data_IF_136387948236
#
_entry.id   IF_136387948236
#
_cell.length_a   1.000
_cell.length_b   1.000
_cell.length_c   1.000
_cell.angle_alpha   90.00
_cell.angle_beta   90.00
_cell.angle_gamma   90.00
#
_symmetry.space_group_name_H-M   'P 1'
#
loop_
_entity.id
_entity.type
_entity.pdbx_description
1 polymer ?
#
# COMPACT_ATOMS: atom_id res chain seq x y z
N UNK A 1 5.46 -1.40 -23.35
CA UNK A 1 4.64 -1.37 -22.50
C UNK A 1 4.09 0.19 -21.58
N UNK A 2 2.49 -0.26 -22.24
CA UNK A 2 2.08 0.99 -21.99
C UNK A 2 1.89 1.39 -20.55
N UNK A 3 2.83 2.55 -20.11
CA UNK A 3 2.45 3.55 -18.97
C UNK A 3 1.00 3.60 -18.54
N UNK A 4 0.52 3.20 -17.45
CA UNK A 4 -0.76 3.26 -16.86
C UNK A 4 -1.05 4.74 -16.94
N UNK A 5 -0.50 5.49 -17.56
CA UNK A 5 -1.51 7.09 -17.44
C UNK A 5 -2.40 7.21 -18.29
N UNK A 6 -2.72 5.86 -18.83
CA UNK A 6 -3.83 5.75 -19.64
C UNK A 6 -5.05 6.10 -18.82
N UNK A 7 -5.22 5.28 -17.34
CA UNK A 7 -6.02 5.11 -17.01
C UNK A 7 -6.91 6.71 -16.09
N UNK A 8 -6.14 7.83 -16.52
CA UNK A 8 -6.44 8.95 -16.04
C UNK A 8 -6.25 9.47 -14.89
N UNK A 9 -5.60 8.51 -13.73
CA UNK A 9 -5.70 8.85 -11.87
C UNK A 9 -4.46 9.52 -12.03
N UNK A 10 -3.12 9.73 -13.15
CA UNK A 10 -1.92 10.97 -12.98
C UNK A 10 -0.98 9.71 -11.90
N UNK A 11 -1.21 8.63 -11.85
CA UNK A 11 0.30 7.79 -10.82
C UNK A 11 0.15 6.43 -11.82
N UNK A 12 1.57 6.04 -11.63
CA UNK A 12 1.48 5.00 -12.30
C UNK A 12 0.85 3.52 -11.09
N UNK A 13 0.01 2.62 -11.86
CA UNK A 13 -0.13 1.46 -11.09
C UNK A 13 0.10 -0.05 -11.56
N UNK A 14 0.61 -0.70 -10.98
CA UNK A 14 1.26 -1.57 -11.49
C UNK A 14 0.48 -3.11 -11.61
N UNK A 15 -0.34 -3.56 -12.68
CA UNK A 15 -1.44 -3.99 -13.41
C UNK A 15 -1.87 -5.55 -12.56
N UNK A 16 -0.03 -5.68 -11.93
CA UNK A 16 -0.41 -7.22 -11.54
C UNK A 16 -1.14 -6.99 -9.73
N UNK A 17 -0.91 -6.08 -9.41
CA UNK A 17 -1.16 -5.70 -7.96
C UNK A 17 -2.80 -5.16 -8.22
N UNK A 18 -2.53 -4.00 -9.37
CA UNK A 18 -3.95 -3.12 -9.09
C UNK A 18 -4.53 -3.86 -10.24
N UNK A 19 -6.17 -3.77 -9.93
CA UNK A 19 -7.28 -3.85 -10.64
C UNK A 19 -7.92 -2.40 -10.86
N UNK A 20 -7.94 -1.61 -11.86
CA UNK A 20 -8.76 -0.18 -11.73
C UNK A 20 -10.39 0.51 -11.35
N UNK A 21 -11.31 -0.88 -11.85
CA UNK A 21 -12.41 -1.31 -12.03
C UNK A 21 -12.47 -1.45 -9.98
N UNK A 22 -11.40 -2.39 -9.98
CA UNK A 22 -11.82 -2.57 -8.03
C UNK A 22 -11.00 -1.24 -7.28
N UNK A 23 -10.04 -0.97 -7.88
CA UNK A 23 -9.87 1.21 -6.98
C UNK A 23 -10.89 1.97 -6.98
N UNK A 24 -11.40 1.87 -8.10
CA UNK A 24 -12.90 2.97 -8.20
C UNK A 24 -13.75 2.36 -7.08
N UNK A 25 -14.43 1.14 -7.27
CA UNK A 25 -15.19 0.60 -6.65
C UNK A 25 -14.64 0.54 -4.96
N UNK A 26 -13.71 0.14 -4.87
CA UNK A 26 -12.96 0.14 -3.15
C UNK A 26 -13.04 2.05 -2.69
N UNK A 27 -12.67 2.46 -3.63
CA UNK A 27 -12.54 4.07 -3.25
C UNK A 27 -14.09 4.98 -2.96
N UNK A 28 -15.77 3.81 -3.47
CA UNK A 28 -16.91 4.63 -3.62
C UNK A 28 -17.42 3.51 -2.08
N UNK A 29 -17.55 2.19 -2.24
CA UNK A 29 -17.97 1.42 -1.19
C UNK A 29 -16.95 0.51 -0.16
N UNK A 30 -15.97 1.36 -0.28
CA UNK A 30 -15.01 0.74 1.26
C UNK A 30 -15.26 1.58 2.30
N UNK A 31 -16.23 1.28 3.59
CA UNK A 31 -16.36 1.94 4.34
C UNK A 31 -15.61 1.73 5.62
N UNK A 32 -14.49 2.89 6.01
CA UNK A 32 -13.70 2.97 7.22
C UNK A 32 -14.65 3.18 8.52
N UNK A 33 -14.76 2.73 9.43
CA UNK A 33 -14.97 2.81 10.86
C UNK A 33 -14.21 3.97 11.54
N UNK A 34 -14.95 4.07 13.20
CA UNK A 34 -13.94 5.19 13.57
C UNK A 34 -13.10 4.64 13.92
N UNK A 35 -13.06 3.37 13.84
CA UNK A 35 -12.09 2.43 15.32
C UNK A 35 -10.97 2.21 14.09
N UNK A 36 -10.79 2.18 12.72
CA UNK A 36 -10.12 1.83 12.12
C UNK A 36 -8.60 2.64 12.09
N UNK A 37 -7.85 1.69 11.51
CA UNK A 37 -6.18 2.75 11.07
C UNK A 37 -5.59 2.24 10.23
N UNK A 38 -5.20 3.17 9.16
CA UNK A 38 -4.60 2.55 8.24
C UNK A 38 -3.30 3.24 7.49
N UNK A 39 -2.25 2.57 8.04
CA UNK A 39 -0.61 2.56 7.66
C UNK A 39 -0.81 2.95 6.00
N UNK A 40 -0.60 4.37 5.96
CA UNK A 40 -0.28 5.22 4.72
C UNK A 40 1.31 5.15 4.27
N UNK A 41 1.85 4.96 3.06
CA UNK A 41 3.40 4.99 2.89
C UNK A 41 3.60 5.06 0.90
N UNK A 42 4.32 6.06 0.75
CA UNK A 42 4.92 5.56 -0.67
C UNK A 42 5.62 4.11 -0.21
N UNK A 43 5.49 3.37 -1.09
CA UNK A 43 6.42 2.32 -1.01
C UNK A 43 7.68 2.23 -1.11
N UNK A 44 8.24 1.37 -0.27
CA UNK A 44 9.61 1.07 0.37
C UNK A 44 10.03 1.85 1.36
N UNK A 45 8.89 2.47 2.21
CA UNK A 45 9.04 3.98 3.44
C UNK A 45 9.08 3.19 4.39
N UNK A 46 9.13 2.03 5.14
CA UNK A 46 9.08 1.09 5.83
C UNK A 46 7.60 0.55 6.29
N UNK A 47 6.91 0.08 5.56
CA UNK A 47 5.26 -0.52 5.42
C UNK A 47 5.65 -1.74 6.53
N UNK A 48 6.24 -2.55 6.28
CA UNK A 48 5.94 -3.67 6.86
C UNK A 48 6.98 -3.29 8.23
N UNK A 49 7.66 -2.48 8.70
CA UNK A 49 7.94 -2.26 9.90
C UNK A 49 6.79 -1.82 10.55
N UNK A 50 5.93 -0.86 10.27
CA UNK A 50 4.68 -0.24 11.03
C UNK A 50 3.54 -1.49 10.88
N UNK A 51 3.63 -2.43 9.73
CA UNK A 51 2.50 -2.99 10.35
C UNK A 51 3.46 -4.27 11.49
N UNK A 52 4.10 -4.48 11.83
CA UNK A 52 4.84 -5.23 13.22
C UNK A 52 4.76 -4.21 14.55
N UNK A 53 5.38 -3.10 14.23
CA UNK A 53 4.99 -2.17 15.58
C UNK A 53 3.33 -2.46 15.78
N UNK A 54 2.20 -2.01 14.85
CA UNK A 54 1.09 -1.79 15.37
C UNK A 54 0.92 -3.29 15.75
N UNK A 55 0.77 -4.03 15.02
CA UNK A 55 0.62 -5.65 15.18
C UNK A 55 0.45 -5.75 16.75
N UNK A 56 1.83 -5.46 17.27
CA UNK A 56 2.74 -6.11 18.82
C UNK A 56 1.78 -4.58 19.72
N UNK A 57 1.04 -3.72 19.10
CA UNK A 57 0.85 -2.88 19.87
C UNK A 57 -0.75 -3.17 19.96
N UNK A 58 -1.32 -3.64 19.59
CA UNK A 58 -2.24 -4.62 19.35
C UNK A 58 -3.04 -5.55 20.24
N UNK A 59 -1.39 -6.22 20.31
CA UNK A 59 -1.38 -7.57 20.91
C UNK A 59 -0.81 -7.07 22.16
N UNK A 60 -1.19 -6.06 22.61
CA UNK A 60 0.15 -5.70 23.96
C UNK A 60 1.05 -6.18 24.29
N UNK A 61 2.34 -6.38 23.52
CA UNK A 61 3.47 -6.88 23.04
C UNK A 61 3.56 -8.32 23.46
N UNK A 62 2.12 -9.29 23.20
CA UNK A 62 2.20 -10.58 22.69
C UNK A 62 3.15 -10.92 21.01
N UNK A 63 3.76 -11.64 20.85
CA UNK A 63 4.15 -11.88 19.86
C UNK A 63 3.52 -12.77 19.10
N UNK A 64 2.46 -13.90 19.43
CA UNK A 64 1.80 -14.75 19.33
C UNK A 64 1.08 -14.28 17.70
N UNK A 65 0.75 -13.29 17.95
CA UNK A 65 -0.52 -12.96 15.94
C UNK A 65 0.75 -12.64 15.15
N UNK A 66 2.13 -12.53 15.44
CA UNK A 66 3.00 -11.36 14.65
C UNK A 66 4.14 -12.39 14.13
N UNK A 67 4.17 -13.69 15.12
CA UNK A 67 5.35 -14.82 14.35
C UNK A 67 3.71 -15.86 13.78
N UNK A 68 2.47 -15.54 14.06
CA UNK A 68 2.13 -17.03 13.12
C UNK A 68 0.78 -16.27 12.52
N UNK A 69 0.70 -15.37 11.78
CA UNK A 69 0.08 -14.82 10.97
C UNK A 69 0.81 -13.96 10.35
N UNK A 70 0.93 -13.95 8.81
CA UNK A 70 1.71 -13.02 7.72
C UNK A 70 0.96 -11.40 8.26
N UNK A 71 2.16 -10.73 7.62
CA UNK A 71 1.80 -9.16 7.31
C UNK A 71 0.72 -9.00 6.93
N UNK A 72 0.27 -9.14 5.57
CA UNK A 72 -0.87 -9.07 4.44
C UNK A 72 -2.05 -9.21 4.91
N UNK A 73 -2.43 -10.48 6.32
CA UNK A 73 -3.45 -11.05 6.25
C UNK A 73 -3.84 -10.15 7.89
N UNK A 74 -2.87 -9.41 8.74
CA UNK A 74 -2.77 -8.94 9.95
C UNK A 74 -2.77 -7.07 9.38
N UNK A 75 -2.08 -6.73 8.62
CA UNK A 75 -2.89 -5.34 7.96
C UNK A 75 -2.80 -5.86 5.92
N UNK A 76 -4.26 -6.09 5.97
CA UNK A 76 -4.41 -6.06 4.24
C UNK A 76 -4.17 -4.64 3.59
N UNK A 77 -4.08 -4.94 2.36
CA UNK A 77 -3.96 -3.80 1.50
C UNK A 77 -5.13 -3.42 0.78
N UNK A 78 -5.81 -2.39 1.08
CA UNK A 78 -6.73 -2.11 0.81
C UNK A 78 -7.41 -1.92 -0.94
N UNK A 79 -6.50 -2.05 -1.65
CA UNK A 79 -6.39 -1.37 -3.20
C UNK A 79 -6.17 -2.45 -3.92
N UNK A 80 -5.81 -3.90 -3.18
CA UNK A 80 -5.63 -5.19 -3.49
C UNK A 80 -6.62 -6.18 -3.65
N UNK A 81 -7.31 -6.28 -4.81
CA UNK A 81 -8.49 -7.08 -5.37
C UNK A 81 -8.36 -8.75 -4.85
N UNK A 82 -6.83 -9.04 -4.38
CA UNK A 82 -6.32 -10.63 -3.49
C UNK A 82 -7.13 -10.46 -1.72
N UNK A 83 -7.39 -9.29 -1.69
CA UNK A 83 -7.91 -8.52 0.17
C UNK A 83 -9.48 -8.51 0.41
N UNK A 84 -10.00 -8.70 -0.98
CA UNK A 84 -11.16 -8.00 -0.82
C UNK A 84 -12.06 -8.82 0.31
N UNK A 85 -12.21 -10.09 0.29
CA UNK A 85 -12.74 -11.21 1.32
C UNK A 85 -12.27 -10.80 2.69
N UNK A 86 -10.72 -10.37 2.66
CA UNK A 86 -10.31 -10.49 4.02
C UNK A 86 -11.22 -8.91 4.70
N UNK A 87 -10.87 -7.71 3.99
CA UNK A 87 -11.30 -6.35 3.80
C UNK A 87 -12.78 -6.33 4.26
N UNK A 88 -13.44 -6.98 3.54
CA UNK A 88 -14.83 -7.22 3.69
C UNK A 88 -15.11 -7.99 5.30
N UNK A 89 -14.84 -8.96 5.75
CA UNK A 89 -14.14 -9.70 6.91
C UNK A 89 -14.01 -8.81 8.05
N UNK A 90 -14.01 -7.85 8.32
CA UNK A 90 -13.62 -6.65 8.96
C UNK A 90 -13.65 -7.25 10.93
N UNK A 91 -13.84 -8.54 10.89
CA UNK A 91 -14.40 -9.05 12.22
C UNK A 91 -13.05 -9.44 12.88
N UNK A 92 -11.50 -9.28 12.34
CA UNK A 92 -10.58 -9.77 13.18
C UNK A 92 -9.18 -9.06 12.50
N UNK A 93 -9.62 -7.37 12.27
CA UNK A 93 -8.23 -6.55 11.66
C UNK A 93 -9.11 -5.01 11.72
N UNK A 94 -9.02 -3.85 12.87
CA UNK A 94 -8.93 -2.49 12.46
C UNK A 94 -7.57 -2.02 11.69
N UNK A 95 -6.96 -2.92 11.59
CA UNK A 95 -5.67 -1.95 10.67
C UNK A 95 -5.20 -2.40 9.80
N UNK A 96 -5.56 -1.41 8.74
CA UNK A 96 -4.66 -2.06 7.10
C UNK A 96 -3.90 -1.18 6.79
N UNK A 97 -3.81 -1.33 5.31
CA UNK A 97 -2.05 -0.71 4.85
C UNK A 97 -2.44 0.13 3.21
N UNK A 98 -2.33 1.30 3.02
CA UNK A 98 -2.68 1.67 1.70
C UNK A 98 -1.18 2.22 1.12
N UNK A 99 -1.03 2.38 -0.20
CA UNK A 99 -0.19 2.97 -1.07
C UNK A 99 -0.51 4.13 -1.95
N UNK A 100 -1.71 4.31 -1.75
CA UNK A 100 -2.57 5.06 -2.30
C UNK A 100 -2.73 6.14 -2.01
N UNK A 101 -2.27 7.32 -3.34
CA UNK A 101 -2.35 8.28 -3.13
C UNK A 101 -3.86 9.44 -2.82
N UNK A 102 -3.75 10.26 -1.92
CA UNK A 102 -5.19 11.09 -1.04
C UNK A 102 -6.29 10.78 -2.25
N UNK A 103 -6.10 11.46 -3.17
CA UNK A 103 -7.35 11.79 -4.57
C UNK A 103 -7.99 9.90 -4.50
N UNK A 104 -7.00 9.00 -4.41
CA UNK A 104 -7.87 7.58 -4.91
C UNK A 104 -8.21 6.90 -3.40
N UNK A 105 -8.19 7.08 -2.62
CA UNK A 105 -8.07 7.38 -0.84
C UNK A 105 -9.94 6.45 -0.87
N UNK A 106 -10.36 6.33 -0.03
CA UNK A 106 -11.43 5.53 0.21
C UNK A 106 -12.37 6.47 0.68
N UNK A 107 -13.72 7.42 -0.13
CA UNK A 107 -14.09 8.38 0.25
C UNK A 107 -14.71 8.75 1.75
N UNK A 108 -15.17 7.61 2.28
CA UNK A 108 -15.82 7.39 3.68
C UNK A 108 -14.34 8.21 4.73
N UNK A 109 -13.49 8.03 4.24
CA UNK A 109 -12.50 8.25 5.27
C UNK A 109 -12.92 10.19 5.88
N UNK A 110 -13.04 10.86 4.60
CA UNK A 110 -13.53 12.15 4.76
C UNK A 110 -14.88 12.42 5.61
N UNK A 111 -15.48 11.28 6.38
CA UNK A 111 -16.53 11.38 7.02
C UNK A 111 -16.84 10.51 8.36
N UNK A 112 -15.62 9.65 8.58
CA UNK A 112 -15.41 8.71 9.30
C UNK A 112 -14.27 9.27 10.77
N UNK A 113 -13.89 8.80 11.45
CA UNK A 113 -12.75 9.34 12.29
C UNK A 113 -11.53 8.19 12.50
N UNK A 114 -11.46 7.81 11.38
CA UNK A 114 -10.71 6.81 11.14
C UNK A 114 -9.36 7.19 11.06
N UNK A 115 -8.09 6.36 11.67
CA UNK A 115 -6.55 7.47 11.99
C UNK A 115 -6.12 7.17 10.60
N UNK A 116 -5.19 7.51 10.64
CA UNK A 116 -4.04 7.85 9.22
C UNK A 116 -2.66 7.26 9.94
N UNK A 117 -1.75 6.84 9.59
CA UNK A 117 -0.88 6.72 9.96
C UNK A 117 0.42 6.58 8.93
N UNK A 118 1.09 8.11 8.52
CA UNK A 118 1.31 8.13 7.15
C UNK A 118 3.34 8.16 7.66
N UNK A 119 3.95 7.18 6.78
CA UNK A 119 4.94 6.56 6.95
C UNK A 119 6.16 7.53 5.91
N UNK A 120 6.78 8.45 5.99
CA UNK A 120 7.63 8.84 4.78
C UNK A 120 9.06 8.56 5.51
N UNK A 121 9.69 8.50 4.36
CA UNK A 121 10.91 7.87 4.18
C UNK A 121 12.12 9.15 3.34
N UNK A 122 13.50 8.94 3.57
CA UNK A 122 14.08 10.13 3.08
C UNK A 122 14.10 8.93 1.51
N UNK A 123 13.69 10.34 0.16
CA UNK A 123 13.33 10.03 -1.11
C UNK A 123 14.36 9.37 -1.92
N UNK A 124 15.70 9.40 -1.10
CA UNK A 124 17.13 8.95 -1.84
C UNK A 124 16.96 7.65 -1.08
N UNK A 125 16.91 7.25 0.05
CA UNK A 125 16.92 5.77 0.50
C UNK A 125 15.50 5.39 -0.39
N UNK A 126 14.50 5.82 -0.46
CA UNK A 126 13.50 5.10 -0.81
C UNK A 126 13.68 4.61 -2.54
N UNK A 127 14.33 5.66 -3.17
CA UNK A 127 14.91 5.03 -4.62
C UNK A 127 15.67 4.18 -5.07
N UNK A 128 16.73 4.00 -4.17
CA UNK A 128 18.06 2.75 -4.05
C UNK A 128 16.83 1.75 -3.55
N UNK A 129 15.90 1.82 -2.32
CA UNK A 129 15.40 0.54 -2.16
C UNK A 129 14.73 -0.11 -3.15
N UNK A 130 13.68 0.89 -3.90
CA UNK A 130 12.75 0.27 -4.45
C UNK A 130 13.28 -0.24 -6.26
N UNK A 131 14.63 0.46 -6.64
CA UNK A 131 15.22 0.06 -7.50
C UNK A 131 15.75 -1.41 -7.47
N UNK A 132 16.29 -1.61 -6.25
CA UNK A 132 16.40 -3.43 -5.59
C UNK A 132 15.16 -4.02 -5.49
N UNK A 133 14.21 -3.74 -5.02
CA UNK A 133 12.79 -4.73 -4.74
C UNK A 133 12.61 -4.94 -6.24
N UNK A 134 12.51 -3.70 -7.75
CA UNK A 134 11.99 -4.18 -8.46
C UNK A 134 12.95 -4.99 -9.45
N UNK A 135 13.90 -5.39 -9.14
CA UNK A 135 15.29 -6.39 -9.70
C UNK A 135 15.09 -7.56 -8.95
N UNK A 136 14.71 -7.69 -7.60
CA UNK A 136 14.44 -8.70 -7.14
C UNK A 136 13.26 -9.50 -7.74
N UNK A 137 12.03 -8.74 -7.82
CA UNK A 137 10.53 -9.42 -7.91
C UNK A 137 10.25 -9.57 -9.34
N UNK A 138 10.09 -10.93 -10.11
CA UNK A 138 9.53 -11.18 -11.36
C UNK A 138 8.80 -10.57 -11.93
N UNK A 139 7.85 -10.10 -10.90
CA UNK A 139 6.42 -9.60 -11.86
C UNK A 139 6.84 -7.52 -11.81
N UNK A 140 7.83 -7.31 -11.61
CA UNK A 140 7.74 -5.81 -11.98
C UNK A 140 8.98 -5.93 -13.23
N UNK A 141 8.64 -4.85 -13.96
CA UNK A 141 9.25 -4.71 -15.47
C UNK A 141 10.97 -4.45 -15.02
N UNK A 142 11.71 -4.98 -15.76
CA UNK A 142 13.22 -5.36 -15.84
C UNK A 142 13.53 -3.89 -15.95
N UNK A 143 14.47 -2.90 -14.73
CA UNK A 143 15.01 -1.75 -15.57
C UNK A 143 16.32 -2.42 -16.07
N UNK A 144 16.57 -1.84 -17.19
CA UNK A 144 17.90 -1.53 -17.89
C UNK A 144 19.18 -1.31 -17.47
N UNK A 145 19.08 -0.11 -16.40
CA UNK A 145 20.20 0.44 -15.68
C UNK A 145 19.32 1.39 -14.47
N UNK A 146 20.15 1.41 -13.20
CA UNK A 146 20.19 2.57 -12.42
C UNK A 146 19.93 4.00 -12.86
N UNK A 147 20.45 4.41 -13.51
CA UNK A 147 20.48 5.46 -14.49
C UNK A 147 19.19 5.74 -14.86
N UNK A 148 18.55 4.56 -15.93
CA UNK A 148 17.17 4.51 -16.11
C UNK A 148 16.28 4.59 -15.21
N UNK A 149 16.06 3.83 -14.27
CA UNK A 149 15.36 4.03 -13.13
C UNK A 149 15.44 5.47 -12.14
N UNK A 150 16.35 6.15 -12.22
CA UNK A 150 16.82 7.03 -11.00
C UNK A 150 15.94 8.08 -12.26
N UNK A 151 16.21 8.25 -13.22
CA UNK A 151 14.95 9.36 -13.80
C UNK A 151 13.80 9.27 -13.99
N UNK A 152 13.28 7.55 -14.13
CA UNK A 152 11.82 7.33 -14.63
C UNK A 152 10.98 7.65 -12.63
N UNK A 153 12.16 7.61 -11.82
CA UNK A 153 11.68 8.08 -10.31
C UNK A 153 11.51 9.36 -10.13
N UNK A 154 12.33 10.52 -10.72
CA UNK A 154 12.04 11.79 -10.74
C UNK A 154 10.97 12.45 -11.54
N UNK A 155 10.74 11.62 -12.54
CA UNK A 155 9.02 11.72 -13.38
C UNK A 155 7.80 11.43 -12.59
N UNK A 156 7.99 10.78 -11.56
CA UNK A 156 6.88 9.63 -11.19
C UNK A 156 6.54 8.80 -11.69
N UNK A 157 7.16 8.10 -12.60
CA UNK A 157 7.21 6.96 -13.73
C UNK A 157 8.03 5.65 -12.20
N UNK A 158 8.11 6.02 -11.26
CA UNK A 158 8.98 4.91 -10.49
C UNK A 158 8.41 4.03 -9.85
N UNK A 159 7.67 3.51 -10.12
CA UNK A 159 6.91 2.21 -9.80
C UNK A 159 6.92 1.10 -10.37
#
# INVERSE_FOLDING_TARGET
METDSEYGFGVPLLPQFHDVEYIQRMQDEFELQDEDVVIVTYPKSGTHWMIHILSLIYSKGDPTWVKSVPSWKRSPWIETKLNMEMVKNKANSHLFTSHLPAHLFPKSYFTSKAKILYVARNPRDVLVSLYHLKNYIPSYPLCPSFEHFFEDFLQGNGE
#
